data_IF_262222814147
#
_entry.id   IF_262222814147
#
_cell.length_a   1.000
_cell.length_b   1.000
_cell.length_c   1.000
_cell.angle_alpha   90.00
_cell.angle_beta   90.00
_cell.angle_gamma   90.00
#
_symmetry.space_group_name_H-M   'P 1'
#
loop_
_entity.id
_entity.type
_entity.pdbx_description
1 polymer ?
#
# COMPACT_ATOMS: atom_id res chain seq x y z
N UNK A 1 1.20 20.12 24.73
CA UNK A 1 0.80 19.11 24.93
C UNK A 1 -0.57 18.88 24.62
N UNK A 2 -1.15 19.42 23.11
CA UNK A 2 -0.81 19.95 22.06
C UNK A 2 -2.02 20.31 21.57
N UNK A 3 -2.51 21.45 20.57
CA UNK A 3 -3.53 21.60 19.99
C UNK A 3 -4.84 22.01 20.59
N UNK A 4 -5.30 20.75 21.26
CA UNK A 4 -6.34 21.08 22.17
C UNK A 4 -5.66 22.08 23.33
N UNK A 5 -4.94 21.85 23.30
CA UNK A 5 -3.43 22.90 24.16
C UNK A 5 -3.43 24.02 23.48
N UNK A 6 -3.93 23.94 22.17
CA UNK A 6 -4.11 25.32 21.34
C UNK A 6 -5.24 26.08 21.13
N UNK A 7 -6.32 25.58 21.07
CA UNK A 7 -7.70 25.71 21.38
C UNK A 7 -8.21 26.57 23.30
N UNK A 8 -7.48 26.02 23.83
CA UNK A 8 -7.43 26.44 25.52
C UNK A 8 -6.73 27.54 25.76
N UNK A 9 -5.41 27.34 24.57
CA UNK A 9 -4.72 28.85 24.76
C UNK A 9 -5.05 30.43 24.46
N UNK A 10 -6.33 30.14 23.46
CA UNK A 10 -6.83 31.38 22.45
C UNK A 10 -8.14 31.87 23.36
N UNK A 11 -8.71 31.25 23.89
CA UNK A 11 -10.17 31.65 24.91
C UNK A 11 -10.63 31.23 26.19
N UNK A 12 -9.99 31.08 27.38
CA UNK A 12 -10.08 30.80 28.82
C UNK A 12 -11.65 31.26 28.87
N UNK A 13 -12.85 30.52 29.58
CA UNK A 13 -13.41 31.40 30.12
C UNK A 13 -13.07 31.00 31.72
N UNK A 14 -13.26 32.37 32.53
CA UNK A 14 -13.54 32.66 34.07
C UNK A 14 -14.47 31.65 34.74
N UNK A 15 -13.80 30.86 35.88
CA UNK A 15 -14.86 31.33 36.56
C UNK A 15 -13.60 30.39 38.38
N UNK A 16 -13.34 31.45 38.49
CA UNK A 16 -13.11 31.71 40.44
C UNK A 16 -12.84 30.63 41.44
N UNK A 17 -11.60 30.76 42.12
CA UNK A 17 -11.93 30.69 43.85
C UNK A 17 -11.34 29.04 44.24
N UNK A 18 -10.90 28.54 44.73
CA UNK A 18 -9.52 29.31 46.09
C UNK A 18 -8.55 28.47 46.90
N UNK A 19 -7.55 28.95 47.12
CA UNK A 19 -6.67 29.03 48.02
C UNK A 19 -5.50 27.79 48.37
N UNK A 20 -3.98 27.45 48.23
CA UNK A 20 -3.72 27.43 49.33
C UNK A 20 -2.03 27.50 49.50
N UNK A 21 -1.29 28.54 49.56
CA UNK A 21 0.24 28.66 50.19
C UNK A 21 1.02 27.83 49.80
N UNK A 22 1.87 28.61 49.37
CA UNK A 22 3.63 28.35 49.66
C UNK A 22 4.92 27.61 49.43
N UNK A 23 6.05 28.56 48.51
CA UNK A 23 6.99 27.95 47.76
C UNK A 23 8.39 27.73 49.00
N UNK A 24 8.99 26.72 48.38
CA UNK A 24 10.55 26.67 49.44
C UNK A 24 11.81 26.07 48.39
N UNK A 25 12.21 27.46 48.51
CA UNK A 25 14.11 27.41 48.35
C UNK A 25 14.90 26.03 47.71
N UNK A 26 15.70 26.54 46.75
CA UNK A 26 16.58 27.51 46.57
C UNK A 26 18.29 26.79 47.38
N UNK A 27 19.02 25.94 47.07
CA UNK A 27 20.77 25.67 47.72
C UNK A 27 21.71 25.99 46.22
N UNK A 28 22.41 26.61 46.72
CA UNK A 28 23.79 27.42 45.51
C UNK A 28 25.15 26.46 45.77
N UNK A 29 25.64 25.74 44.76
CA UNK A 29 27.03 26.04 44.78
C UNK A 29 28.26 25.05 45.37
N UNK A 30 29.36 24.86 44.91
CA UNK A 30 30.79 25.23 45.38
C UNK A 30 30.98 23.27 45.28
N UNK A 31 32.11 22.45 44.90
CA UNK A 31 33.51 22.87 44.41
C UNK A 31 34.38 22.22 44.15
N UNK A 32 35.37 21.97 42.96
CA UNK A 32 36.27 21.80 42.60
C UNK A 32 36.95 20.07 42.57
N UNK A 33 38.04 19.86 41.60
CA UNK A 33 39.04 18.94 41.59
C UNK A 33 39.09 17.67 41.21
N UNK A 34 39.97 17.40 40.04
CA UNK A 34 40.95 16.73 38.70
C UNK A 34 41.22 15.14 38.59
N UNK A 35 41.39 15.04 37.29
CA UNK A 35 42.43 13.94 37.02
C UNK A 35 41.11 12.71 36.69
N UNK A 36 40.85 12.69 34.94
CA UNK A 36 41.98 11.80 33.99
C UNK A 36 40.96 10.59 33.60
N UNK A 37 41.18 10.49 32.52
CA UNK A 37 41.33 9.77 31.23
C UNK A 37 39.51 8.89 30.28
N UNK A 38 38.83 9.37 29.79
CA UNK A 38 38.68 8.69 28.29
C UNK A 38 37.02 8.01 28.47
N UNK A 39 36.71 8.10 27.03
CA UNK A 39 35.32 7.90 26.52
C UNK A 39 34.23 8.80 26.63
N UNK A 40 33.71 9.71 25.93
CA UNK A 40 32.68 9.77 25.36
C UNK A 40 31.86 8.47 24.77
N UNK A 41 30.90 7.94 25.68
CA UNK A 41 29.79 6.70 25.36
C UNK A 41 28.96 7.41 24.76
N UNK A 42 28.79 7.72 23.51
CA UNK A 42 27.83 7.94 22.43
C UNK A 42 26.40 6.65 22.78
N UNK A 43 25.51 6.83 23.51
CA UNK A 43 24.73 5.60 24.18
C UNK A 43 23.63 6.14 22.52
N UNK A 44 23.85 6.10 21.36
CA UNK A 44 23.07 5.99 20.43
C UNK A 44 23.57 5.49 19.17
N UNK A 45 24.46 4.51 19.43
CA UNK A 45 24.77 3.42 17.69
C UNK A 45 24.69 2.09 17.66
N UNK A 46 23.77 1.49 18.03
CA UNK A 46 23.38 0.02 18.00
C UNK A 46 21.88 -0.26 18.46
N UNK A 47 21.28 0.06 16.97
CA UNK A 47 20.64 -0.56 16.00
C UNK A 47 20.77 -0.81 14.71
N UNK A 48 21.53 -2.08 14.83
CA UNK A 48 22.14 -2.80 13.30
C UNK A 48 20.89 -3.07 12.70
N UNK A 49 20.55 -2.02 11.27
CA UNK A 49 19.86 -2.81 10.38
C UNK A 49 20.70 -4.04 9.82
N UNK A 50 19.98 -5.21 10.27
CA UNK A 50 20.32 -6.52 9.35
C UNK A 50 19.67 -6.38 8.14
N UNK A 51 20.10 -5.45 7.00
CA UNK A 51 19.72 -4.79 5.93
C UNK A 51 19.08 -6.56 4.72
N UNK A 52 19.80 -7.28 5.28
CA UNK A 52 20.26 -9.02 4.08
C UNK A 52 19.76 -9.86 4.72
N UNK A 53 18.32 -10.08 5.07
CA UNK A 53 17.51 -11.07 5.31
C UNK A 53 17.63 -11.83 3.79
N UNK A 54 18.58 -12.58 3.59
CA UNK A 54 18.91 -14.02 2.21
C UNK A 54 17.78 -14.99 2.67
N UNK A 55 16.61 -14.62 2.07
CA UNK A 55 15.52 -15.82 2.17
C UNK A 55 16.45 -17.07 1.78
N UNK A 56 16.35 -17.97 2.73
CA UNK A 56 17.40 -19.22 2.37
C UNK A 56 15.93 -20.27 1.67
N UNK A 57 16.47 -20.37 0.72
CA UNK A 57 15.54 -21.17 -0.22
C UNK A 57 15.47 -22.45 0.27
N UNK A 58 14.88 -23.17 1.35
CA UNK A 58 14.79 -24.57 1.64
C UNK A 58 14.74 -25.67 0.48
N UNK A 59 16.03 -26.23 -0.11
CA UNK A 59 16.03 -27.27 -0.80
C UNK A 59 15.57 -28.62 -0.22
N UNK A 60 14.34 -28.25 -0.25
CA UNK A 60 13.71 -29.57 0.42
C UNK A 60 13.38 -30.79 -0.76
N UNK A 61 14.74 -31.74 -0.80
CA UNK A 61 15.09 -32.83 -1.30
C UNK A 61 14.31 -33.78 -0.46
N UNK A 62 13.70 -34.90 -1.40
CA UNK A 62 13.36 -36.31 -1.10
C UNK A 62 11.59 -36.53 -0.44
N UNK A 63 10.70 -36.19 -1.55
CA UNK A 63 9.86 -37.17 -1.87
C UNK A 63 8.63 -37.39 -3.00
N UNK A 64 9.21 -38.10 -3.38
CA UNK A 64 8.38 -38.26 -5.20
C UNK A 64 6.83 -39.11 -4.72
N UNK A 65 6.03 -37.90 -5.37
CA UNK A 65 4.60 -38.34 -4.99
C UNK A 65 3.47 -37.80 -6.07
N UNK A 66 4.11 -38.45 -7.55
CA UNK A 66 3.31 -37.65 -8.62
C UNK A 66 2.52 -37.48 -8.04
N UNK A 67 0.98 -36.34 -8.11
CA UNK A 67 0.23 -35.90 -8.58
C UNK A 67 0.27 -35.11 -10.04
N UNK A 68 -0.25 -35.18 -11.53
CA UNK A 68 -0.59 -34.57 -12.51
C UNK A 68 -1.80 -33.95 -12.13
N UNK A 69 -1.81 -32.56 -11.30
CA UNK A 69 -2.64 -31.90 -11.63
C UNK A 69 -2.03 -30.89 -13.15
N UNK A 70 -2.96 -30.61 -13.73
CA UNK A 70 -2.81 -29.97 -15.04
C UNK A 70 -2.39 -28.15 -14.35
N UNK A 71 -0.96 -27.96 -14.58
CA UNK A 71 -0.90 -26.62 -14.32
C UNK A 71 -1.47 -25.62 -15.35
N UNK A 72 -2.43 -25.44 -15.02
CA UNK A 72 -3.25 -23.81 -15.67
C UNK A 72 -1.64 -22.99 -14.77
N UNK A 73 -1.53 -22.81 -15.86
CA UNK A 73 -0.31 -21.28 -14.85
C UNK A 73 -1.53 -20.34 -14.37
N UNK A 74 -1.58 -20.18 -13.31
CA UNK A 74 -2.94 -18.93 -12.62
C UNK A 74 -1.62 -17.78 -12.83
N UNK A 75 -2.08 -16.64 -13.21
CA UNK A 75 -1.71 -15.79 -13.12
C UNK A 75 -1.93 -14.87 -12.12
N UNK A 76 -0.64 -14.76 -11.21
CA UNK A 76 -1.40 -14.59 -9.24
C UNK A 76 -1.78 -13.35 -9.41
N UNK A 77 -3.32 -13.46 -8.41
CA UNK A 77 -3.91 -12.37 -9.04
C UNK A 77 -3.43 -11.29 -8.04
N UNK A 78 -2.60 -11.02 -7.43
CA UNK A 78 -1.50 -10.11 -7.30
C UNK A 78 -1.00 -9.21 -8.35
N UNK A 79 -0.37 -10.00 -8.70
CA UNK A 79 0.41 -8.99 -9.87
C UNK A 79 -0.82 -8.26 -11.02
N UNK A 80 -1.99 -9.19 -10.93
CA UNK A 80 -3.45 -8.42 -11.35
C UNK A 80 -3.27 -7.49 -10.94
N UNK A 81 -4.05 -7.14 -9.71
CA UNK A 81 -4.37 -6.18 -8.70
C UNK A 81 -2.83 -5.47 -9.25
N UNK A 82 -1.98 -5.24 -8.65
CA UNK A 82 -0.88 -3.93 -8.87
C UNK A 82 -0.62 -3.54 -10.42
N UNK A 83 -0.66 -4.29 -11.49
CA UNK A 83 -1.29 -3.88 -12.90
C UNK A 83 -2.18 -2.58 -12.93
N UNK A 84 -3.41 -3.39 -12.85
CA UNK A 84 -4.93 -2.56 -12.78
C UNK A 84 -4.44 -1.33 -11.83
N UNK A 85 -3.93 -0.88 -10.69
CA UNK A 85 -4.15 -0.34 -9.94
C UNK A 85 -2.94 0.82 -10.26
N UNK A 86 -1.43 0.35 -10.88
CA UNK A 86 -0.61 1.13 -11.74
C UNK A 86 -1.09 1.81 -13.33
N UNK A 87 -1.74 1.06 -13.34
CA UNK A 87 -2.64 1.53 -14.94
C UNK A 87 -3.94 2.55 -14.73
N UNK A 88 -4.63 2.03 -13.80
CA UNK A 88 -5.58 3.47 -13.60
C UNK A 88 -4.97 4.41 -12.99
N UNK A 89 -4.16 4.54 -12.10
CA UNK A 89 -3.80 5.58 -12.00
C UNK A 89 -2.70 6.67 -12.95
N UNK A 90 -1.57 5.93 -13.87
CA UNK A 90 -0.97 6.19 -14.90
C UNK A 90 -1.65 6.76 -15.98
N UNK A 91 -3.15 6.21 -16.25
CA UNK A 91 -4.21 6.68 -17.16
C UNK A 91 -4.52 8.02 -16.86
N UNK A 92 -4.93 8.27 -15.64
CA UNK A 92 -5.85 9.56 -14.84
C UNK A 92 -4.60 10.48 -14.35
N UNK A 93 -3.65 10.69 -13.57
CA UNK A 93 -3.28 11.53 -13.41
C UNK A 93 -2.12 12.18 -14.28
N UNK A 94 -1.91 11.40 -15.07
CA UNK A 94 -0.55 12.00 -16.57
C UNK A 94 -1.30 13.09 -17.27
N UNK A 95 -2.72 11.78 -17.58
CA UNK A 95 -3.61 12.79 -18.28
C UNK A 95 -4.35 13.66 -17.67
N UNK A 96 -4.78 13.91 -16.77
CA UNK A 96 -5.51 15.36 -16.21
C UNK A 96 -4.74 16.38 -16.17
N UNK A 97 -2.90 15.81 -15.57
CA UNK A 97 -2.07 17.04 -15.59
C UNK A 97 -1.81 17.86 -17.23
N UNK A 98 -1.58 16.95 -17.92
CA UNK A 98 -1.65 17.35 -19.35
C UNK A 98 -2.56 18.22 -19.94
N UNK A 99 -4.05 17.74 -19.86
CA UNK A 99 -4.78 18.61 -19.64
C UNK A 99 -5.19 19.62 -18.96
N UNK A 100 -4.53 20.17 -17.61
CA UNK A 100 -4.38 21.54 -16.62
C UNK A 100 -3.21 22.18 -17.51
N UNK A 101 -1.90 21.27 -17.85
CA UNK A 101 -0.97 22.17 -18.70
C UNK A 101 -1.48 23.28 -19.71
N UNK A 102 -2.09 22.13 -20.88
CA UNK A 102 -2.90 22.50 -22.00
C UNK A 102 -3.24 23.78 -21.86
N UNK A 103 -4.17 23.96 -20.75
CA UNK A 103 -4.24 25.87 -20.55
C UNK A 103 -3.43 26.62 -20.74
N UNK A 104 -1.76 26.60 -20.23
CA UNK A 104 -1.07 27.70 -20.29
C UNK A 104 -0.35 27.77 -22.09
N UNK A 105 -1.41 27.03 -23.02
CA UNK A 105 -0.89 27.39 -24.46
C UNK A 105 0.27 26.75 -24.73
N UNK A 106 1.28 25.98 -24.28
CA UNK A 106 2.45 25.39 -24.89
C UNK A 106 2.93 24.12 -24.40
N UNK A 107 2.46 23.51 -25.63
CA UNK A 107 3.28 22.20 -25.58
C UNK A 107 4.49 21.48 -25.02
N UNK A 108 5.67 22.23 -24.87
CA UNK A 108 6.65 22.07 -24.20
C UNK A 108 6.76 21.81 -22.93
N UNK A 109 5.62 22.73 -22.30
CA UNK A 109 5.11 22.56 -21.23
C UNK A 109 4.71 21.44 -20.73
N UNK A 110 3.69 21.05 -21.36
CA UNK A 110 2.74 20.39 -21.41
C UNK A 110 3.75 18.53 -21.42
N UNK A 111 4.54 18.66 -22.40
CA UNK A 111 5.22 17.71 -22.43
C UNK A 111 6.33 16.90 -21.61
N UNK A 112 7.22 18.46 -21.23
CA UNK A 112 8.06 18.20 -20.32
C UNK A 112 7.77 17.83 -18.95
N UNK A 113 6.77 18.90 -18.56
CA UNK A 113 6.05 18.38 -17.53
C UNK A 113 5.37 17.30 -17.35
N UNK A 114 4.62 16.94 -18.01
CA UNK A 114 3.91 15.27 -18.00
C UNK A 114 5.57 13.90 -18.09
N UNK A 115 6.47 14.26 -19.16
CA UNK A 115 7.28 13.49 -18.59
C UNK A 115 8.11 13.33 -17.31
N UNK A 116 7.97 14.48 -16.36
CA UNK A 116 8.34 14.52 -15.27
C UNK A 116 7.97 14.27 -14.59
N UNK A 117 6.36 14.29 -14.33
CA UNK A 117 5.23 13.89 -13.42
C UNK A 117 5.41 12.42 -13.80
N UNK A 118 5.20 11.48 -15.04
CA UNK A 118 5.38 10.52 -14.66
C UNK A 118 6.80 9.66 -14.83
N UNK A 119 8.08 10.06 -14.66
CA UNK A 119 8.84 9.27 -14.18
C UNK A 119 8.95 9.09 -12.82
N UNK A 120 8.37 10.66 -12.50
CA UNK A 120 8.38 10.58 -10.83
C UNK A 120 7.07 10.06 -9.82
N UNK A 121 6.08 9.98 -10.69
CA UNK A 121 4.76 9.01 -10.16
C UNK A 121 5.50 7.33 -10.62
N UNK A 122 6.07 6.85 -11.78
CA UNK A 122 6.57 5.49 -11.82
C UNK A 122 7.29 5.15 -10.83
N UNK A 123 8.19 5.88 -9.96
CA UNK A 123 9.45 6.00 -9.27
C UNK A 123 8.78 5.93 -8.20
N UNK A 124 7.84 6.86 -7.76
CA UNK A 124 7.00 6.64 -5.91
C UNK A 124 5.92 5.20 -6.24
N UNK A 125 5.49 5.49 -7.10
CA UNK A 125 4.39 4.03 -7.17
C UNK A 125 5.14 2.38 -7.30
N UNK A 126 6.32 2.80 -7.26
CA UNK A 126 7.03 1.03 -7.09
C UNK A 126 7.51 1.16 -6.20
N UNK A 127 8.18 2.60 -5.30
CA UNK A 127 8.76 2.06 -4.07
C UNK A 127 7.52 2.09 -3.02
N UNK A 128 6.25 2.68 -3.12
CA UNK A 128 5.27 2.08 -2.60
C UNK A 128 5.00 0.77 -2.73
N UNK A 129 4.61 0.46 -3.61
CA UNK A 129 4.90 -1.04 -4.16
C UNK A 129 5.40 -2.12 -3.38
N UNK A 130 7.23 -1.85 -3.14
CA UNK A 130 7.80 -1.84 -2.79
C UNK A 130 7.77 -2.06 -1.27
N UNK A 131 8.11 -1.40 -0.85
CA UNK A 131 7.53 -0.84 0.39
C UNK A 131 6.27 -1.95 1.62
N UNK A 132 5.19 -1.19 0.92
CA UNK A 132 4.25 -2.06 1.11
C UNK A 132 3.96 -3.74 0.75
N UNK A 133 4.46 -4.20 0.30
CA UNK A 133 4.78 -6.10 -0.02
C UNK A 133 5.97 -6.17 1.25
N UNK A 134 6.54 -5.66 1.13
CA UNK A 134 8.22 -5.68 2.38
C UNK A 134 7.10 -6.09 3.53
N UNK A 135 6.89 -4.22 4.01
CA UNK A 135 5.60 -4.66 5.48
C UNK A 135 5.10 -6.08 5.48
N UNK A 136 4.07 -6.21 4.33
CA UNK A 136 3.06 -7.11 4.73
C UNK A 136 4.34 -8.65 5.19
N UNK A 137 5.37 -8.53 4.03
CA UNK A 137 5.95 -9.74 4.83
C UNK A 137 6.66 -9.94 6.33
N UNK A 138 7.29 -8.53 7.07
CA UNK A 138 7.99 -8.21 7.93
C UNK A 138 6.74 -8.32 9.24
N UNK A 139 5.35 -8.15 8.76
CA UNK A 139 3.89 -8.38 9.64
C UNK A 139 4.05 -9.82 9.76
N UNK A 140 4.02 -10.42 8.45
CA UNK A 140 3.67 -12.22 8.51
C UNK A 140 5.19 -12.90 9.59
N UNK A 141 5.88 -12.44 9.40
CA UNK A 141 7.47 -12.49 10.10
C UNK A 141 7.17 -12.45 11.62
N UNK A 142 6.86 -11.47 12.15
CA UNK A 142 6.21 -10.74 13.43
C UNK A 142 5.11 -11.52 13.92
N UNK A 143 3.98 -11.59 13.11
CA UNK A 143 2.97 -12.53 13.42
C UNK A 143 3.21 -14.17 13.85
N UNK A 144 4.07 -14.66 13.19
CA UNK A 144 5.09 -16.03 13.24
C UNK A 144 5.98 -16.04 14.59
N UNK A 145 6.47 -14.73 14.74
CA UNK A 145 7.55 -14.79 16.03
C UNK A 145 6.26 -15.10 17.13
N UNK A 146 5.80 -14.28 17.38
CA UNK A 146 5.23 -13.96 18.46
C UNK A 146 3.93 -15.54 18.69
N UNK A 147 3.18 -16.35 17.02
CA UNK A 147 2.51 -17.39 17.58
C UNK A 147 4.00 -18.75 17.95
N UNK A 148 4.58 -18.38 17.57
CA UNK A 148 5.52 -19.35 18.19
C UNK A 148 6.26 -19.27 19.69
N UNK A 149 6.30 -18.00 20.44
CA UNK A 149 6.48 -18.39 21.48
C UNK A 149 5.40 -18.15 22.41
N UNK A 150 4.10 -17.85 22.05
CA UNK A 150 2.94 -18.34 22.57
C UNK A 150 2.83 -19.71 22.69
N UNK A 151 3.22 -20.49 21.30
CA UNK A 151 2.72 -21.87 21.62
C UNK A 151 4.04 -22.45 22.26
N UNK A 152 5.40 -21.93 22.90
CA UNK A 152 6.07 -22.19 24.14
C UNK A 152 5.80 -21.83 25.50
N UNK A 153 5.00 -21.07 25.55
CA UNK A 153 4.82 -20.34 26.87
C UNK A 153 3.21 -20.58 27.24
N UNK A 154 2.25 -20.70 26.54
CA UNK A 154 1.15 -20.71 26.80
C UNK A 154 -0.25 -21.58 26.17
N UNK A 155 0.30 -22.80 26.76
CA UNK A 155 -0.83 -23.96 26.01
C UNK A 155 -2.18 -24.10 26.29
N UNK A 156 -2.68 -23.25 27.17
CA UNK A 156 -4.02 -23.38 27.26
C UNK A 156 -4.35 -21.73 26.34
N UNK A 157 -3.93 -21.01 26.19
CA UNK A 157 -4.03 -19.67 25.43
C UNK A 157 -4.34 -20.33 23.77
N UNK A 158 -3.04 -20.78 23.42
CA UNK A 158 -3.54 -21.59 22.21
C UNK A 158 -4.70 -22.73 22.00
N UNK A 159 -4.63 -23.41 22.89
CA UNK A 159 -6.06 -24.75 22.85
C UNK A 159 -7.17 -23.52 23.02
N UNK A 160 -7.30 -22.27 23.42
CA UNK A 160 -8.26 -21.48 23.51
C UNK A 160 -9.14 -20.92 22.07
N UNK A 161 -8.00 -20.54 21.29
CA UNK A 161 -7.71 -19.97 20.00
C UNK A 161 -8.07 -20.83 19.40
N UNK A 162 -7.67 -22.08 19.11
CA UNK A 162 -7.92 -23.41 18.23
C UNK A 162 -9.61 -23.66 18.45
N UNK A 163 -10.14 -23.63 19.49
CA UNK A 163 -11.45 -23.61 19.56
C UNK A 163 -12.30 -22.47 19.29
N UNK A 164 -11.90 -21.44 18.94
CA UNK A 164 -12.48 -20.16 18.57
C UNK A 164 -12.04 -19.90 17.35
N UNK A 165 -11.04 -20.71 16.53
CA UNK A 165 -11.13 -21.10 15.08
C UNK A 165 -12.34 -22.02 14.30
N UNK A 166 -13.08 -22.86 15.68
CA UNK A 166 -13.26 -23.64 14.85
C UNK A 166 -15.45 -23.27 15.62
N UNK A 167 -15.60 -22.22 16.40
CA UNK A 167 -16.36 -21.77 16.92
C UNK A 167 -18.10 -21.55 16.23
N UNK A 168 -17.35 -20.61 14.84
CA UNK A 168 -18.33 -20.89 13.57
C UNK A 168 -18.70 -22.13 13.39
N UNK A 169 -18.32 -23.01 13.22
CA UNK A 169 -19.03 -24.20 12.57
C UNK A 169 -19.76 -25.46 13.30
N UNK A 170 -19.85 -24.69 14.55
CA UNK A 170 -21.16 -25.63 15.31
C UNK A 170 -20.43 -27.30 14.97
N UNK A 171 -18.99 -27.61 15.52
CA UNK A 171 -18.43 -28.86 15.41
C UNK A 171 -18.75 -28.79 17.23
N UNK A 172 -19.26 -30.40 17.28
CA UNK A 172 -19.50 -30.90 19.12
C UNK A 172 -18.08 -30.32 20.25
N UNK A 173 -17.60 -30.27 20.89
CA UNK A 173 -17.33 -30.03 21.81
C UNK A 173 -16.45 -30.91 22.04
N UNK A 174 -16.89 -32.31 21.99
CA UNK A 174 -15.59 -33.55 22.09
C UNK A 174 -14.36 -33.50 21.21
N UNK A 175 -15.10 -33.02 19.50
CA UNK A 175 -14.71 -33.39 18.28
C UNK A 175 -13.28 -32.46 18.18
N UNK A 176 -13.88 -30.61 18.98
CA UNK A 176 -13.08 -29.66 19.30
C UNK A 176 -12.06 -29.77 20.09
N UNK A 177 -12.41 -30.67 20.77
CA UNK A 177 -11.14 -31.20 21.93
C UNK A 177 -10.08 -32.69 21.53
N UNK A 178 -10.53 -33.31 20.86
CA UNK A 178 -9.74 -33.92 19.98
C UNK A 178 -8.71 -33.37 18.82
N UNK A 179 -9.27 -32.48 18.05
CA UNK A 179 -8.49 -31.98 17.34
C UNK A 179 -7.52 -30.82 17.93
N UNK A 180 -7.94 -30.74 19.03
CA UNK A 180 -7.06 -29.61 19.86
C UNK A 180 -5.96 -30.54 20.14
N UNK A 181 -6.17 -31.30 20.40
CA UNK A 181 -5.24 -32.82 21.32
C UNK A 181 -4.10 -32.75 20.49
N UNK A 182 -4.82 -33.08 19.28
CA UNK A 182 -4.03 -34.01 18.06
C UNK A 182 -2.93 -32.78 17.51
N UNK A 183 -3.76 -31.54 17.07
CA UNK A 183 -2.86 -30.39 17.17
C UNK A 183 -1.43 -29.86 17.93
N UNK A 184 -1.66 -30.14 18.96
CA UNK A 184 -0.79 -29.94 20.03
C UNK A 184 0.43 -31.16 20.32
N UNK A 185 0.14 -31.61 19.79
CA UNK A 185 1.33 -33.23 19.02
C UNK A 185 2.27 -32.81 19.00
N UNK A 186 2.30 -31.53 17.87
CA UNK A 186 3.22 -31.23 16.87
C UNK A 186 3.05 -29.69 16.85
N UNK A 187 4.05 -28.84 17.53
CA UNK A 187 4.35 -27.52 17.51
C UNK A 187 4.51 -26.75 16.40
N UNK A 188 4.59 -27.34 14.78
CA UNK A 188 5.12 -27.08 13.74
C UNK A 188 3.34 -26.85 12.76
N UNK A 189 2.41 -28.02 13.12
CA UNK A 189 1.37 -28.25 12.53
C UNK A 189 0.42 -27.24 13.13
N UNK A 190 0.61 -26.78 15.00
CA UNK A 190 -0.22 -26.00 15.29
C UNK A 190 0.27 -24.53 14.85
N UNK A 191 1.46 -24.56 15.01
CA UNK A 191 1.52 -22.94 14.27
C UNK A 191 0.67 -22.88 12.91
N UNK A 192 1.24 -23.94 11.87
CA UNK A 192 0.92 -23.78 10.50
C UNK A 192 -1.20 -23.90 10.63
N UNK A 193 -1.48 -24.20 11.38
CA UNK A 193 -3.05 -24.31 11.73
C UNK A 193 -3.20 -22.90 12.04
N UNK A 194 -2.68 -22.16 13.35
CA UNK A 194 -2.78 -20.78 13.76
C UNK A 194 -2.23 -19.63 12.52
N UNK A 195 -1.60 -19.73 12.44
CA UNK A 195 -1.49 -19.16 11.02
C UNK A 195 -2.34 -19.16 9.94
N UNK A 196 -2.52 -20.07 9.48
CA UNK A 196 -3.34 -20.47 8.29
C UNK A 196 -5.06 -19.71 8.66
N UNK A 197 -5.59 -20.71 9.53
CA UNK A 197 -7.18 -20.39 9.76
C UNK A 197 -7.29 -19.10 11.32
N UNK A 198 -6.51 -19.22 12.38
CA UNK A 198 -6.73 -18.16 13.49
C UNK A 198 -6.31 -16.77 12.46
N UNK A 199 -4.52 -16.19 12.41
CA UNK A 199 -4.51 -15.22 11.53
C UNK A 199 -4.94 -15.46 10.33
N UNK A 200 -4.91 -15.90 9.59
CA UNK A 200 -5.40 -15.76 8.14
C UNK A 200 -4.57 -15.05 7.38
N UNK A 201 -3.30 -15.19 7.65
CA UNK A 201 -2.06 -14.44 6.78
C UNK A 201 -1.31 -15.85 5.97
N UNK A 202 -1.77 -15.58 4.80
CA UNK A 202 -0.62 -16.34 4.25
C UNK A 202 1.10 -16.02 3.83
N UNK A 203 1.87 -17.30 3.80
CA UNK A 203 3.35 -17.06 3.53
C UNK A 203 3.54 -15.82 2.32
N UNK A 204 4.04 -14.45 2.62
CA UNK A 204 4.32 -13.56 1.13
C UNK A 204 5.41 -14.45 0.81
N UNK A 205 5.23 -14.06 -0.92
CA UNK A 205 6.73 -14.88 -1.88
C UNK A 205 7.82 -13.96 -1.48
N UNK A 206 9.12 -14.31 -1.80
CA UNK A 206 9.97 -14.04 -1.38
C UNK A 206 10.73 -12.54 -2.56
N UNK A 207 9.94 -12.83 -3.79
CA UNK A 207 10.09 -12.10 -4.83
C UNK A 207 9.06 -11.08 -5.33
N UNK A 208 7.92 -11.34 -4.41
CA UNK A 208 6.98 -10.19 -4.27
C UNK A 208 7.05 -8.99 -4.35
N UNK A 209 8.31 -8.34 -3.44
CA UNK A 209 8.08 -6.80 -3.01
C UNK A 209 8.87 -6.45 -4.49
N UNK A 210 9.61 -7.19 -5.44
CA UNK A 210 10.21 -6.57 -6.60
C UNK A 210 9.36 -6.40 -7.53
N UNK A 211 8.43 -7.74 -7.48
CA UNK A 211 7.55 -8.04 -8.64
C UNK A 211 6.46 -6.66 -8.97
N UNK A 212 5.83 -6.73 -7.27
CA UNK A 212 4.68 -5.35 -6.91
C UNK A 212 5.48 -3.90 -7.27
N UNK A 213 6.48 -3.51 -6.92
CA UNK A 213 7.15 -2.44 -7.27
C UNK A 213 7.18 -2.72 -8.91
N UNK A 214 8.05 -3.50 -9.33
CA UNK A 214 7.60 -3.27 -10.72
C UNK A 214 6.79 -3.19 -11.73
N UNK A 215 5.78 -3.73 -11.16
CA UNK A 215 4.57 -3.86 -11.88
C UNK A 215 3.46 -2.72 -12.00
N UNK A 216 4.00 -2.05 -10.80
CA UNK A 216 2.88 -0.81 -10.41
C UNK A 216 3.64 0.32 -11.19
N UNK A 217 5.35 0.17 -10.94
CA UNK A 217 6.02 1.24 -11.82
C UNK A 217 5.46 1.22 -13.24
N UNK A 218 5.96 -0.36 -13.82
CA UNK A 218 5.16 -0.21 -15.41
C UNK A 218 4.34 0.29 -15.73
N UNK A 219 3.06 -0.94 -15.09
CA UNK A 219 1.79 -0.23 -15.07
C UNK A 219 1.61 1.55 -15.23
N UNK A 220 1.90 2.17 -14.03
CA UNK A 220 1.89 3.78 -14.33
C UNK A 220 2.30 4.68 -15.28
N UNK A 221 3.82 4.03 -15.77
CA UNK A 221 4.68 4.57 -16.77
C UNK A 221 3.70 4.51 -18.32
N UNK A 222 3.33 3.22 -18.36
CA UNK A 222 2.64 2.70 -19.59
C UNK A 222 1.76 3.46 -19.81
N UNK A 223 0.46 3.85 -18.60
CA UNK A 223 -0.33 3.99 -18.60
C UNK A 223 -0.27 5.51 -18.68
N UNK A 224 0.34 6.27 -18.57
CA UNK A 224 0.91 7.86 -18.52
C UNK A 224 1.17 8.39 -19.60
N UNK A 225 2.05 7.83 -20.85
CA UNK A 225 2.69 7.69 -21.90
C UNK A 225 1.88 7.84 -22.37
N UNK A 226 0.24 7.45 -22.70
CA UNK A 226 -0.60 7.10 -23.68
C UNK A 226 -0.76 8.69 -23.56
N UNK A 227 -1.97 9.13 -23.02
CA UNK A 227 -2.30 10.70 -23.11
C UNK A 227 -1.10 11.52 -23.35
N UNK A 228 0.03 11.06 -23.89
CA UNK A 228 1.27 12.12 -24.15
C UNK A 228 1.05 12.00 -25.69
N UNK A 229 1.54 11.06 -25.56
CA UNK A 229 1.61 10.54 -27.29
C UNK A 229 1.13 11.95 -28.00
N UNK A 230 -0.09 12.25 -28.36
CA UNK A 230 -0.20 13.17 -29.33
C UNK A 230 0.28 14.58 -29.29
N UNK A 231 1.21 14.65 -27.91
CA UNK A 231 1.49 16.11 -28.29
C UNK A 231 2.91 16.24 -28.58
N UNK A 232 3.33 15.04 -28.86
CA UNK A 232 4.62 14.51 -29.47
C UNK A 232 4.36 14.72 -30.82
N UNK A 233 3.55 14.86 -31.63
CA UNK A 233 3.14 14.63 -32.86
C UNK A 233 2.41 16.36 -33.54
N UNK A 234 1.30 16.72 -32.73
CA UNK A 234 1.00 17.91 -32.79
C UNK A 234 1.79 18.66 -32.02
N UNK A 235 1.76 19.83 -33.12
CA UNK A 235 3.08 21.24 -32.71
C UNK A 235 1.80 22.18 -32.01
N UNK A 236 0.35 22.16 -32.21
CA UNK A 236 -0.39 23.12 -31.81
C UNK A 236 -1.27 22.56 -30.72
N UNK A 237 -0.87 23.12 -29.45
CA UNK A 237 -1.30 22.12 -28.11
C UNK A 237 -2.72 22.27 -27.68
N UNK A 238 -3.90 23.14 -28.54
CA UNK A 238 -4.99 22.83 -28.33
C UNK A 238 -5.94 21.80 -28.88
N UNK A 239 -5.26 21.26 -30.71
CA UNK A 239 -5.27 20.34 -30.93
C UNK A 239 -4.91 18.99 -30.48
N UNK A 240 -4.00 19.40 -30.48
CA UNK A 240 -3.27 17.96 -29.70
C UNK A 240 -3.84 17.38 -28.30
N UNK A 241 -4.61 18.54 -27.62
CA UNK A 241 -5.41 18.19 -26.40
C UNK A 241 -6.61 17.79 -26.95
N UNK A 242 -7.44 17.70 -28.09
CA UNK A 242 -8.39 17.40 -28.71
C UNK A 242 -8.17 15.71 -29.01
N UNK A 243 -7.42 15.48 -29.57
CA UNK A 243 -6.75 14.17 -29.68
C UNK A 243 -6.40 13.28 -28.90
N UNK A 244 -5.46 14.05 -27.05
CA UNK A 244 -5.25 13.17 -25.93
C UNK A 244 -6.93 12.99 -25.95
N UNK A 245 -7.95 13.53 -26.02
CA UNK A 245 -9.13 13.52 -24.60
C UNK A 245 -9.76 12.21 -25.61
N UNK A 246 -9.81 12.46 -27.07
CA UNK A 246 -10.11 10.89 -28.10
C UNK A 246 -9.40 9.78 -27.62
N UNK A 247 -8.31 10.18 -27.52
CA UNK A 247 -7.41 8.65 -27.24
C UNK A 247 -7.71 8.26 -25.61
N UNK A 248 -7.69 9.09 -24.93
CA UNK A 248 -8.20 8.91 -23.36
C UNK A 248 -9.25 8.52 -23.50
N UNK A 249 -10.05 8.87 -23.82
CA UNK A 249 -11.44 8.25 -23.78
C UNK A 249 -11.74 6.81 -24.14
N UNK A 250 -11.11 6.54 -25.27
CA UNK A 250 -11.10 5.15 -25.36
C UNK A 250 -10.16 4.17 -24.75
N UNK A 251 -9.12 4.78 -24.13
CA UNK A 251 -8.48 4.12 -23.65
C UNK A 251 -8.81 3.86 -22.11
N UNK A 252 -9.66 4.64 -21.29
CA UNK A 252 -10.35 4.57 -20.28
C UNK A 252 -11.27 3.86 -20.09
N UNK A 253 -11.85 3.68 -21.31
CA UNK A 253 -13.19 2.82 -21.76
C UNK A 253 -12.93 1.33 -21.93
N UNK A 254 -11.77 0.83 -22.79
CA UNK A 254 -11.15 -0.27 -22.52
C UNK A 254 -10.99 -0.59 -21.38
N UNK A 255 -9.99 -0.02 -20.73
CA UNK A 255 -9.37 -0.46 -19.57
C UNK A 255 -10.12 -0.76 -18.40
N UNK A 256 -11.38 0.25 -18.37
CA UNK A 256 -12.53 0.06 -17.63
C UNK A 256 -13.39 -1.09 -18.17
N UNK A 257 -13.61 -1.89 -19.23
CA UNK A 257 -14.29 -2.68 -19.49
C UNK A 257 -13.19 -3.63 -19.29
N UNK A 258 -12.29 -4.13 -19.19
CA UNK A 258 -11.16 -5.27 -19.13
C UNK A 258 -10.90 -5.45 -17.62
N UNK A 259 -10.95 -4.18 -17.15
CA UNK A 259 -10.56 -4.45 -15.62
C UNK A 259 -11.63 -5.01 -14.91
N UNK A 260 -13.37 -4.75 -15.08
CA UNK A 260 -14.36 -5.43 -15.15
C UNK A 260 -14.63 -6.51 -15.20
N UNK A 261 -14.40 -6.97 -16.23
CA UNK A 261 -14.19 -8.65 -16.80
C UNK A 261 -13.15 -9.13 -16.30
N UNK A 262 -12.38 -8.67 -15.89
CA UNK A 262 -11.09 -9.65 -15.28
C UNK A 262 -12.11 -10.31 -13.96
N UNK A 263 -12.62 -9.50 -13.20
CA UNK A 263 -13.54 -9.56 -11.73
C UNK A 263 -14.36 -10.36 -11.90
N UNK A 264 -15.20 -9.90 -12.73
CA UNK A 264 -16.82 -10.87 -13.29
C UNK A 264 -17.06 -11.73 -13.90
N UNK A 265 -16.17 -12.10 -14.60
CA UNK A 265 -16.02 -12.58 -16.13
C UNK A 265 -16.18 -12.18 -17.14
N UNK A 266 -15.82 -12.94 -18.13
CA UNK A 266 -16.34 -12.84 -20.00
C UNK A 266 -17.07 -13.02 -20.38
N UNK A 267 -18.01 -14.04 -19.61
CA UNK A 267 -19.27 -14.59 -20.87
C UNK A 267 -20.42 -14.00 -19.72
N UNK A 268 -21.77 -14.04 -20.18
CA UNK A 268 -23.13 -13.57 -19.67
C UNK A 268 -23.31 -11.83 -20.15
N UNK A 269 -24.56 -12.32 -20.86
CA UNK A 269 -24.63 -10.65 -20.55
C UNK A 269 -24.66 -9.59 -19.57
N UNK A 270 -25.34 -10.12 -18.55
CA UNK A 270 -25.13 -8.98 -17.50
C UNK A 270 -23.50 -8.61 -16.99
N UNK A 271 -22.07 -9.55 -17.47
CA UNK A 271 -21.22 -9.18 -17.63
C UNK A 271 -20.62 -8.42 -18.37
N UNK A 272 -21.20 -8.31 -19.89
CA UNK A 272 -21.00 -7.30 -20.56
C UNK A 272 -21.56 -6.32 -20.26
N UNK A 273 -22.71 -5.87 -19.97
CA UNK A 273 -23.15 -4.16 -19.55
C UNK A 273 -22.20 -4.03 -18.21
N UNK A 274 -22.15 -4.97 -17.08
CA UNK A 274 -21.13 -4.45 -16.12
C UNK A 274 -20.00 -4.10 -16.86
N UNK A 275 -19.12 -4.56 -17.66
CA UNK A 275 -18.21 -3.86 -18.30
C UNK A 275 -18.32 -2.89 -19.08
N UNK A 276 -19.37 -2.99 -20.02
CA UNK A 276 -19.82 -1.18 -19.91
C UNK A 276 -19.65 -0.20 -19.27
N UNK A 277 -20.22 -0.58 -18.42
CA UNK A 277 -20.63 0.51 -17.33
C UNK A 277 -19.43 0.90 -16.36
N UNK A 278 -18.03 0.19 -16.24
CA UNK A 278 -16.90 0.07 -15.74
C UNK A 278 -16.16 1.16 -16.59
N UNK A 279 -16.30 0.68 -17.83
CA UNK A 279 -15.69 1.76 -18.49
C UNK A 279 -15.98 3.37 -18.57
N UNK A 280 -17.42 3.21 -18.54
CA UNK A 280 -17.86 4.64 -18.56
C UNK A 280 -17.61 5.02 -17.20
N UNK A 281 -17.48 4.72 -16.58
CA UNK A 281 -17.32 5.03 -14.88
C UNK A 281 -15.76 5.55 -15.05
N UNK A 282 -14.71 4.94 -15.40
CA UNK A 282 -13.25 5.15 -15.90
C UNK A 282 -13.47 6.76 -16.75
N UNK A 283 -14.22 6.69 -17.98
CA UNK A 283 -13.97 7.73 -18.61
C UNK A 283 -15.10 8.96 -17.85
N UNK A 284 -15.46 8.79 -16.99
CA UNK A 284 -16.20 9.44 -15.88
C UNK A 284 -14.98 10.44 -15.09
N UNK A 285 -14.74 9.80 -14.23
CA UNK A 285 -13.41 9.46 -13.50
C UNK A 285 -12.33 10.58 -13.66
N UNK A 286 -11.98 10.04 -15.09
CA UNK A 286 -10.65 10.76 -15.87
C UNK A 286 -11.48 12.52 -16.11
N UNK A 287 -12.51 12.22 -16.88
CA UNK A 287 -13.25 13.90 -17.18
C UNK A 287 -13.30 14.60 -16.17
N UNK A 288 -13.81 13.88 -14.86
CA UNK A 288 -13.87 14.89 -13.63
C UNK A 288 -12.21 14.96 -12.98
N UNK A 289 -11.29 14.30 -13.12
CA UNK A 289 -10.18 14.37 -12.66
C UNK A 289 -9.52 15.59 -14.22
N UNK A 290 -9.32 15.49 -15.21
CA UNK A 290 -9.06 16.40 -16.53
C UNK A 290 -9.87 18.22 -16.38
N UNK A 291 -11.24 17.84 -16.01
CA UNK A 291 -11.65 19.19 -15.38
C UNK A 291 -11.30 19.90 -14.19
N UNK A 292 -11.13 19.04 -12.92
CA UNK A 292 -10.49 19.41 -11.88
C UNK A 292 -8.94 20.62 -12.43
N UNK A 293 -8.06 19.60 -13.11
CA UNK A 293 -6.93 20.15 -13.41
C UNK A 293 -7.11 21.18 -14.09
N UNK A 294 -7.71 21.15 -15.21
CA UNK A 294 -7.73 22.46 -16.05
C UNK A 294 -8.48 23.70 -15.42
N UNK A 295 -9.36 23.69 -14.48
CA UNK A 295 -10.23 24.73 -13.66
C UNK A 295 -9.33 25.38 -12.73
N UNK A 296 -8.25 24.34 -11.61
CA UNK A 296 -7.46 24.96 -11.09
C UNK A 296 -6.31 25.79 -11.86
N UNK A 297 -5.57 25.02 -13.18
CA UNK A 297 -4.60 25.73 -13.62
C UNK A 297 -5.28 26.82 -14.06
N UNK A 298 -6.35 27.26 -14.66
CA UNK A 298 -7.26 28.34 -14.91
C UNK A 298 -7.53 29.92 -13.63
N UNK A 299 -7.71 29.24 -12.75
CA UNK A 299 -7.87 30.00 -11.55
C UNK A 299 -6.77 30.65 -11.15
N UNK A 300 -5.93 29.68 -11.20
CA UNK A 300 -4.18 30.40 -11.01
C UNK A 300 -3.88 31.48 -11.22
N UNK A 301 -3.97 30.90 -13.31
CA UNK A 301 -3.45 31.84 -13.98
C UNK A 301 -4.61 33.06 -14.39
N UNK A 302 -5.74 32.96 -14.11
CA UNK A 302 -6.99 34.22 -13.98
C UNK A 302 -6.36 35.23 -12.92
N UNK A 303 -5.60 34.90 -12.05
CA UNK A 303 -5.42 35.74 -10.83
C UNK A 303 -4.35 36.23 -10.82
N UNK A 304 -3.38 36.14 -11.98
CA UNK A 304 -1.97 36.47 -11.85
C UNK A 304 -2.40 38.10 -13.05
N UNK A 305 -3.38 38.50 -13.22
CA UNK A 305 -3.86 39.58 -14.06
C UNK A 305 -4.55 41.08 -13.37
#
# INVERSE_FOLDING_TARGET
MALLFLKQKLFPTQQSNKLSNKPLLARTDDDDTLRGGDSDQDIESQRSYDTFGRCISRDDSTHSGGSNSSSRSRVDPRIISDAILGLSDGLTVPFALSAGLSALGNTKVVVLGGLAELAAGAISMGLGGYVGAKSEAESYQATVRETQALIKSDSQETQAMVRETFAPYGLSLTAIEDITRDLHVSQDRLLEFLLAFHHRESEPDCNQAWISALTLALGYFVGGFIPLIPYFIVSQVITALYWSIGVMGVTLFVFGYIKTCVVRGWRGHDNIVAGIWGGVQMCFVGGVAAGAAIALVRLIDTGNV
#
